data_IF_044633394885
#
_entry.id   IF_044633394885
#
_cell.length_a   1.000
_cell.length_b   1.000
_cell.length_c   1.000
_cell.angle_alpha   90.00
_cell.angle_beta   90.00
_cell.angle_gamma   90.00
#
_symmetry.space_group_name_H-M   'P 1'
#
loop_
_entity.id
_entity.type
_entity.pdbx_description
1 polymer ?
#
# COMPACT_ATOMS: atom_id res chain seq x y z
N UNK A 1 -47.77 -12.69 4.86
CA UNK A 1 -47.03 -11.73 3.43
C UNK A 1 -47.79 -10.83 3.03
N UNK A 2 -47.70 -9.40 2.99
CA UNK A 2 -48.95 -8.47 2.29
C UNK A 2 -47.64 -7.89 0.96
N UNK A 3 -47.91 -8.61 0.18
CA UNK A 3 -47.66 -8.43 -1.40
C UNK A 3 -47.89 -6.76 -1.41
N UNK A 4 -46.76 -5.86 -1.80
CA UNK A 4 -47.28 -4.70 -1.76
C UNK A 4 -47.76 -4.75 -3.48
N UNK A 5 -48.58 -3.87 -4.12
CA UNK A 5 -48.97 -3.83 -5.40
C UNK A 5 -47.85 -2.86 -5.81
N UNK A 6 -46.98 -3.83 -6.70
CA UNK A 6 -46.47 -3.04 -8.06
C UNK A 6 -47.18 -2.33 -8.90
N UNK A 7 -47.62 -1.09 -8.42
CA UNK A 7 -47.98 -0.52 -9.95
C UNK A 7 -46.83 0.51 -10.72
N UNK A 8 -46.23 0.19 -11.53
CA UNK A 8 -45.48 0.26 -12.05
C UNK A 8 -45.94 1.75 -13.21
N UNK A 9 -47.08 1.51 -13.32
CA UNK A 9 -47.95 2.26 -14.56
C UNK A 9 -48.12 3.55 -13.95
N UNK A 10 -47.70 3.99 -13.04
CA UNK A 10 -47.81 5.21 -12.26
C UNK A 10 -46.39 5.98 -12.47
N UNK A 11 -45.58 5.41 -12.85
CA UNK A 11 -44.15 5.65 -12.56
C UNK A 11 -43.64 5.87 -14.25
N UNK A 12 -44.10 5.14 -14.71
CA UNK A 12 -43.90 5.17 -16.52
C UNK A 12 -44.28 6.07 -17.52
N UNK A 13 -45.65 6.95 -16.91
CA UNK A 13 -46.00 8.07 -17.20
C UNK A 13 -45.35 9.48 -17.01
N UNK A 14 -44.85 9.10 -15.62
CA UNK A 14 -43.97 10.57 -15.31
C UNK A 14 -42.99 10.98 -16.03
N UNK A 15 -42.63 12.46 -16.49
CA UNK A 15 -41.79 12.67 -17.34
C UNK A 15 -40.64 13.19 -16.42
N UNK A 16 -41.09 13.43 -15.39
CA UNK A 16 -39.69 13.85 -14.23
C UNK A 16 -38.69 12.64 -13.67
N UNK A 17 -39.73 11.88 -13.66
CA UNK A 17 -39.28 10.30 -13.09
C UNK A 17 -38.13 9.57 -14.09
N UNK A 18 -38.48 9.97 -15.87
CA UNK A 18 -37.49 9.73 -16.99
C UNK A 18 -36.52 10.85 -16.95
N UNK A 19 -36.58 11.39 -16.56
CA UNK A 19 -35.32 12.49 -16.51
C UNK A 19 -33.85 12.16 -15.35
N UNK A 20 -35.10 12.22 -14.55
CA UNK A 20 -34.22 11.02 -13.10
C UNK A 20 -33.10 9.94 -13.32
N UNK A 21 -34.31 8.69 -14.21
CA UNK A 21 -33.51 8.14 -14.79
C UNK A 21 -32.68 8.20 -15.82
N UNK A 22 -32.77 9.18 -16.55
CA UNK A 22 -31.68 9.49 -17.74
C UNK A 22 -30.28 10.16 -17.17
N UNK A 23 -30.53 10.84 -15.97
CA UNK A 23 -29.19 11.40 -15.48
C UNK A 23 -28.52 10.88 -14.34
N UNK A 24 -29.60 9.27 -14.41
CA UNK A 24 -28.60 8.94 -13.56
C UNK A 24 -27.72 7.41 -14.15
N UNK A 25 -28.46 7.19 -15.40
CA UNK A 25 -27.56 6.69 -16.38
C UNK A 25 -26.66 6.96 -17.53
N UNK A 26 -26.57 8.31 -17.80
CA UNK A 26 -25.35 9.13 -18.38
C UNK A 26 -24.30 9.18 -16.84
N UNK A 27 -24.55 9.85 -15.81
CA UNK A 27 -23.25 9.22 -14.41
C UNK A 27 -22.38 8.12 -15.06
N UNK A 28 -23.49 7.02 -15.05
CA UNK A 28 -22.97 5.86 -15.13
C UNK A 28 -21.94 5.11 -16.50
N UNK A 29 -22.56 6.38 -17.58
CA UNK A 29 -21.88 5.87 -18.72
C UNK A 29 -20.69 6.66 -18.84
N UNK A 30 -20.80 7.95 -18.18
CA UNK A 30 -18.99 8.57 -18.25
C UNK A 30 -18.10 8.48 -17.75
N UNK A 31 -18.22 7.86 -16.47
CA UNK A 31 -17.33 7.59 -15.19
C UNK A 31 -16.05 6.39 -15.97
N UNK A 32 -15.88 5.99 -17.22
CA UNK A 32 -14.66 5.97 -17.66
C UNK A 32 -14.24 7.21 -18.88
N UNK A 33 -14.52 8.09 -18.24
CA UNK A 33 -13.62 9.05 -18.62
C UNK A 33 -12.45 10.29 -17.80
N UNK A 34 -11.47 9.56 -17.41
CA UNK A 34 -10.64 10.47 -16.81
C UNK A 34 -10.83 11.59 -16.34
N UNK A 35 -10.84 11.59 -14.85
CA UNK A 35 -9.56 12.29 -14.27
C UNK A 35 -9.90 13.99 -13.78
N UNK A 36 -10.84 14.72 -14.46
CA UNK A 36 -10.83 16.36 -14.11
C UNK A 36 -12.41 16.16 -13.11
N UNK A 37 -13.13 15.59 -13.74
CA UNK A 37 -14.78 15.84 -12.95
C UNK A 37 -14.87 14.50 -12.12
N UNK A 38 -14.50 13.84 -11.62
CA UNK A 38 -14.00 13.25 -10.23
C UNK A 38 -14.15 13.56 -8.94
N UNK A 39 -13.57 14.74 -8.80
CA UNK A 39 -13.99 15.65 -7.51
C UNK A 39 -14.71 16.47 -7.66
N UNK A 40 -15.73 17.23 -7.93
CA UNK A 40 -16.79 17.59 -7.94
C UNK A 40 -18.07 17.10 -8.19
N UNK A 41 -18.30 15.63 -8.23
CA UNK A 41 -19.40 14.82 -8.81
C UNK A 41 -19.00 14.18 -6.95
N UNK A 42 -18.15 13.87 -6.83
CA UNK A 42 -18.07 13.64 -5.18
C UNK A 42 -18.48 14.55 -4.04
N UNK A 43 -18.20 15.54 -4.19
CA UNK A 43 -18.69 16.90 -3.54
C UNK A 43 -20.67 16.85 -3.36
N UNK A 44 -21.08 16.80 -4.20
CA UNK A 44 -22.94 16.65 -4.60
C UNK A 44 -23.55 15.42 -4.27
N UNK A 45 -22.43 14.04 -3.79
CA UNK A 45 -22.98 12.76 -3.38
C UNK A 45 -23.57 13.28 -1.31
N UNK A 46 -24.59 12.44 -0.94
CA UNK A 46 -24.65 12.35 0.46
C UNK A 46 -23.50 12.44 1.13
N UNK A 47 -23.06 12.92 2.18
CA UNK A 47 -22.07 12.57 3.09
C UNK A 47 -21.60 11.08 3.28
N UNK A 48 -23.11 10.21 3.82
CA UNK A 48 -23.03 8.74 4.24
C UNK A 48 -22.50 7.79 2.72
N UNK A 49 -22.67 8.14 1.26
CA UNK A 49 -21.84 7.91 0.47
C UNK A 49 -20.45 8.44 0.09
N UNK A 50 -20.32 9.33 0.90
CA UNK A 50 -18.91 9.77 0.22
C UNK A 50 -18.80 9.09 1.17
N UNK A 51 -18.20 8.98 2.47
CA UNK A 51 -17.63 8.09 3.43
C UNK A 51 -17.33 6.81 2.85
N UNK A 52 -18.73 6.03 2.37
CA UNK A 52 -18.71 4.92 2.17
C UNK A 52 -17.71 4.02 0.87
N UNK A 53 -17.84 5.43 -0.14
CA UNK A 53 -16.63 5.25 -0.69
C UNK A 53 -14.93 5.57 -0.73
N UNK A 54 -15.06 6.49 0.16
CA UNK A 54 -13.82 6.87 0.80
C UNK A 54 -13.24 5.65 1.21
N UNK A 55 -13.72 4.97 2.04
CA UNK A 55 -13.61 3.64 2.64
C UNK A 55 -12.68 2.64 1.70
N UNK A 56 -13.99 2.38 0.81
CA UNK A 56 -13.56 1.31 -0.34
C UNK A 56 -12.66 1.76 -1.35
N UNK A 57 -11.93 2.87 -1.38
CA UNK A 57 -10.92 3.06 -1.98
C UNK A 57 -9.75 3.22 -1.01
N UNK A 58 -9.56 3.59 0.17
CA UNK A 58 -8.72 3.31 1.15
C UNK A 58 -8.34 1.66 0.86
N UNK A 59 -9.25 0.89 1.23
CA UNK A 59 -9.33 -0.87 1.06
C UNK A 59 -8.57 -1.31 0.26
N UNK A 60 -8.72 -0.58 -1.12
CA UNK A 60 -8.17 -0.93 -2.76
C UNK A 60 -6.57 -0.46 -2.63
N UNK A 61 -6.03 1.16 -2.20
CA UNK A 61 -5.03 1.24 -1.80
C UNK A 61 -4.12 0.32 -1.01
N UNK A 62 -4.77 0.21 0.44
CA UNK A 62 -4.03 -0.54 0.99
C UNK A 62 -3.25 -1.79 0.39
N UNK A 63 -4.56 -2.18 -0.42
CA UNK A 63 -3.64 -3.78 -1.30
C UNK A 63 -2.84 -3.83 -2.26
N UNK A 64 -3.21 -2.19 -2.84
CA UNK A 64 -1.86 -1.92 -3.99
C UNK A 64 -0.64 -1.59 -3.43
N UNK A 65 -0.68 -1.15 -2.67
CA UNK A 65 0.82 -0.85 -1.77
C UNK A 65 1.58 -1.96 -1.18
N UNK A 66 0.25 -3.28 -0.56
CA UNK A 66 0.94 -4.38 0.06
C UNK A 66 1.33 -5.09 -1.41
N UNK A 67 1.14 -5.00 -2.36
CA UNK A 67 2.04 -5.51 -3.96
C UNK A 67 2.70 -5.17 -4.34
N UNK A 68 2.83 -3.51 -3.93
CA UNK A 68 4.23 -2.66 -4.92
C UNK A 68 5.22 -2.45 -3.75
N UNK A 69 4.66 -2.51 -2.62
CA UNK A 69 5.78 -2.58 -1.88
C UNK A 69 7.40 -3.99 -1.78
N UNK A 70 6.36 -5.39 -1.48
CA UNK A 70 7.67 -6.09 -2.15
C UNK A 70 7.75 -6.71 -4.05
N UNK A 71 7.07 -6.16 -4.17
CA UNK A 71 7.85 -6.16 -5.53
C UNK A 71 8.82 -4.93 -5.99
N UNK A 72 8.62 -3.81 -5.83
CA UNK A 72 9.89 -2.88 -5.65
C UNK A 72 11.07 -3.06 -4.86
N UNK A 73 10.73 -3.78 -3.74
CA UNK A 73 11.76 -4.50 -2.90
C UNK A 73 12.65 -5.49 -3.81
N UNK A 74 11.92 -6.50 -4.74
CA UNK A 74 12.95 -7.70 -5.66
C UNK A 74 13.39 -6.80 -6.45
N UNK A 75 12.60 -5.77 -7.57
CA UNK A 75 13.27 -5.02 -8.65
C UNK A 75 13.97 -4.67 -8.10
N UNK A 76 14.28 -3.68 -7.35
CA UNK A 76 15.33 -2.70 -6.42
C UNK A 76 16.61 -3.51 -6.39
N UNK A 77 16.17 -4.89 -5.80
CA UNK A 77 17.38 -5.49 -5.42
C UNK A 77 17.99 -6.21 -6.59
N UNK A 78 16.94 -7.01 -7.64
CA UNK A 78 17.78 -7.24 -9.02
C UNK A 78 18.20 -5.90 -9.77
N UNK A 79 18.21 -5.05 -9.90
CA UNK A 79 18.77 -4.20 -10.42
C UNK A 79 19.88 -3.52 -9.42
N UNK A 80 19.92 -3.04 -8.57
CA UNK A 80 21.31 -2.99 -7.55
C UNK A 80 22.61 -3.97 -7.99
N UNK A 81 21.85 -5.38 -7.78
CA UNK A 81 23.32 -6.51 -8.10
C UNK A 81 23.49 -6.53 -9.77
N UNK A 82 22.75 -5.55 -10.61
CA UNK A 82 23.31 -5.35 -11.84
C UNK A 82 24.25 -4.24 -12.16
N UNK A 83 24.53 -3.95 -10.76
CA UNK A 83 25.21 -1.92 -10.70
C UNK A 83 24.37 -1.16 -10.92
N UNK A 84 23.17 -0.95 -11.20
CA UNK A 84 22.52 0.38 -10.97
C UNK A 84 22.27 0.80 -10.13
N UNK A 85 22.45 2.15 -9.50
CA UNK A 85 22.11 2.57 -7.95
C UNK A 85 20.88 3.18 -8.56
N UNK A 86 19.72 3.26 -9.03
CA UNK A 86 18.70 3.24 -9.18
C UNK A 86 18.02 2.13 -8.59
N UNK A 87 18.20 1.14 -8.59
CA UNK A 87 18.05 -0.25 -7.82
C UNK A 87 18.17 0.00 -6.31
N UNK A 88 19.03 0.48 -5.68
CA UNK A 88 18.74 0.84 -4.52
C UNK A 88 18.14 1.77 -3.82
N UNK A 89 17.82 2.75 -4.74
CA UNK A 89 16.61 3.98 -4.08
C UNK A 89 15.14 3.16 -4.37
N UNK A 90 14.66 2.70 -5.55
CA UNK A 90 13.64 1.26 -5.33
C UNK A 90 13.57 0.78 -4.35
N UNK A 91 14.63 -0.19 -3.97
CA UNK A 91 14.40 -0.91 -2.73
C UNK A 91 14.11 -0.39 -1.16
N UNK A 92 14.98 0.98 -1.52
CA UNK A 92 14.27 2.09 0.09
C UNK A 92 12.94 2.38 -0.06
N UNK A 93 12.26 2.75 -1.08
CA UNK A 93 10.84 3.19 -1.49
C UNK A 93 9.98 1.73 -0.85
N UNK A 94 10.22 0.20 -0.48
CA UNK A 94 9.62 -0.68 -0.15
C UNK A 94 8.60 -0.23 1.10
N UNK A 95 9.79 -0.44 1.95
CA UNK A 95 9.33 0.09 3.54
C UNK A 95 8.35 0.97 3.24
N UNK A 96 8.63 2.24 3.02
CA UNK A 96 7.72 3.24 2.70
C UNK A 96 6.37 3.38 2.45
N UNK A 97 6.46 2.30 1.23
CA UNK A 97 4.92 1.65 1.02
C UNK A 97 3.93 1.03 1.56
N UNK A 98 5.08 0.23 2.21
CA UNK A 98 4.33 -0.70 3.17
C UNK A 98 3.59 -0.32 4.49
N UNK A 99 4.51 0.73 4.70
CA UNK A 99 3.39 1.58 5.95
C UNK A 99 2.79 2.49 5.40
N UNK A 100 2.51 3.36 4.00
CA UNK A 100 1.72 3.85 3.38
C UNK A 100 -0.01 3.00 3.42
N UNK A 101 0.69 1.85 2.82
CA UNK A 101 -0.33 1.00 2.67
C UNK A 101 -1.32 0.11 4.01
N UNK A 102 -0.44 0.48 5.26
CA UNK A 102 -1.06 -0.32 6.37
C UNK A 102 -1.43 1.14 7.21
N UNK A 103 -0.96 2.16 7.16
CA UNK A 103 -2.08 3.70 6.83
C UNK A 103 -3.46 3.57 6.43
N UNK A 104 -3.45 3.44 5.18
CA UNK A 104 -4.63 3.81 4.23
C UNK A 104 -5.52 2.29 4.83
N UNK A 105 -4.93 1.07 5.33
CA UNK A 105 -5.54 0.25 6.00
C UNK A 105 -6.77 0.57 7.02
N UNK A 106 -5.91 1.34 8.29
CA UNK A 106 -6.55 2.19 9.34
C UNK A 106 -7.82 3.16 8.81
N UNK A 107 -7.43 3.86 7.52
CA UNK A 107 -8.63 4.52 6.77
C UNK A 107 -9.33 3.85 6.76
N UNK A 108 -9.38 3.18 6.08
CA UNK A 108 -10.61 2.30 5.46
C UNK A 108 -11.29 1.58 6.44
N UNK A 109 -10.73 1.25 8.18
CA UNK A 109 -10.75 0.78 8.80
C UNK A 109 -12.36 1.96 9.98
N UNK A 110 -11.69 2.82 9.64
CA UNK A 110 -12.55 4.36 10.47
C UNK A 110 -13.84 4.54 9.32
N UNK A 111 -13.59 4.22 8.14
CA UNK A 111 -15.27 4.28 7.61
C UNK A 111 -15.72 2.78 7.42
N UNK A 112 -15.56 1.95 8.17
CA UNK A 112 -16.38 0.77 7.99
C UNK A 112 -16.03 -0.18 7.01
N UNK A 113 -15.19 -0.07 6.98
CA UNK A 113 -14.46 -1.76 5.66
C UNK A 113 -13.59 -2.44 5.73
N UNK A 114 -13.67 -3.55 5.59
CA UNK A 114 -12.62 -4.55 6.53
C UNK A 114 -11.72 -4.34 5.26
N UNK A 115 -10.82 -4.05 6.00
CA UNK A 115 -9.19 -3.76 5.18
C UNK A 115 -7.77 -4.78 5.27
N UNK A 116 -8.49 -5.65 5.98
CA UNK A 116 -7.50 -6.58 6.67
C UNK A 116 -6.36 -7.72 5.71
N UNK A 117 -6.82 -7.81 4.61
CA UNK A 117 -5.98 -8.29 3.90
C UNK A 117 -4.95 -7.33 3.53
N UNK A 118 -4.71 -6.04 3.10
CA UNK A 118 -4.28 -4.78 2.76
C UNK A 118 -2.70 -4.53 4.15
N UNK A 119 -3.81 -4.53 5.20
CA UNK A 119 -2.76 -5.02 6.90
C UNK A 119 -1.91 -6.07 6.73
N UNK A 120 -2.09 -6.90 6.03
CA UNK A 120 -1.96 -8.04 6.72
C UNK A 120 -0.47 -8.49 5.91
N UNK A 121 -1.40 -7.88 4.53
CA UNK A 121 0.22 -7.81 3.31
C UNK A 121 1.38 -7.08 3.48
N UNK A 122 1.15 -5.72 4.06
CA UNK A 122 1.96 -4.66 4.28
C UNK A 122 2.66 -5.01 5.45
N UNK A 123 1.84 -5.21 6.45
CA UNK A 123 2.53 -5.98 7.87
C UNK A 123 3.72 -6.89 7.59
N UNK A 124 3.17 -8.07 7.05
CA UNK A 124 4.03 -9.37 6.35
C UNK A 124 5.60 -8.45 5.93
N UNK A 125 5.49 -7.60 4.56
CA UNK A 125 6.17 -7.19 3.63
C UNK A 125 7.08 -5.89 4.35
N UNK A 126 6.91 -5.45 5.55
CA UNK A 126 7.04 -4.62 6.51
C UNK A 126 8.49 -5.46 7.86
N UNK A 127 7.40 -6.71 8.17
CA UNK A 127 8.51 -7.43 8.87
C UNK A 127 10.06 -8.43 8.00
N UNK A 128 9.21 -8.71 7.16
CA UNK A 128 10.34 -9.36 6.06
C UNK A 128 11.69 -8.68 5.87
N UNK A 129 11.15 -7.07 5.44
CA UNK A 129 12.04 -5.38 5.39
C UNK A 129 12.83 -5.81 6.65
N UNK A 130 12.57 -5.46 7.71
CA UNK A 130 13.03 -5.68 9.01
C UNK A 130 14.06 -6.61 9.62
N UNK A 131 13.19 -7.62 9.10
CA UNK A 131 14.31 -8.96 9.29
C UNK A 131 15.65 -9.27 8.42
N UNK A 132 15.88 -8.63 7.20
CA UNK A 132 16.77 -8.47 6.44
C UNK A 132 17.40 -7.58 6.42
N UNK A 133 17.39 -6.75 6.85
CA UNK A 133 17.79 -5.40 7.74
C UNK A 133 18.99 -5.92 8.93
N UNK A 134 18.36 -6.51 9.97
CA UNK A 134 18.64 -7.03 11.22
C UNK A 134 19.96 -8.00 10.71
N UNK A 135 19.78 -9.26 9.48
CA UNK A 135 20.43 -9.91 9.28
C UNK A 135 21.71 -9.16 8.66
N UNK A 136 21.12 -8.87 7.38
CA UNK A 136 22.79 -7.42 7.40
C UNK A 136 23.53 -6.41 8.78
N UNK A 137 23.01 -6.37 9.24
CA UNK A 137 23.54 -5.51 10.34
C UNK A 137 24.50 -6.54 11.01
N UNK A 138 23.89 -7.60 11.65
CA UNK A 138 24.27 -9.10 11.83
C UNK A 138 25.83 -9.85 11.14
N UNK A 139 25.84 -9.62 10.14
CA UNK A 139 26.81 -10.17 8.86
C UNK A 139 28.14 -9.11 9.31
N UNK A 140 27.98 -7.97 9.38
CA UNK A 140 28.82 -6.68 9.30
C UNK A 140 29.07 -7.01 10.86
N UNK A 141 28.59 -7.30 11.82
CA UNK A 141 28.63 -6.56 13.18
C UNK A 141 30.12 -8.15 13.24
N UNK A 142 29.58 -9.57 12.35
CA UNK A 142 30.54 -10.63 12.53
C UNK A 142 32.14 -10.13 12.33
N UNK A 143 31.85 -9.41 10.40
CA UNK A 143 32.76 -9.26 10.02
C UNK A 143 33.36 -8.10 10.64
N UNK A 144 32.97 -7.51 11.48
CA UNK A 144 34.31 -5.83 11.59
C UNK A 144 34.58 -6.42 13.02
N UNK A 145 34.04 -7.49 13.97
CA UNK A 145 34.91 -8.24 15.03
C UNK A 145 35.88 -9.02 14.34
N UNK A 146 36.21 -10.19 13.04
CA UNK A 146 36.96 -10.77 12.62
C UNK A 146 38.17 -9.35 11.95
N UNK A 147 37.62 -8.30 12.10
CA UNK A 147 38.74 -7.56 11.35
C UNK A 147 39.41 -6.60 12.77
N UNK A 148 38.85 -6.76 14.06
CA UNK A 148 39.89 -6.45 15.20
C UNK A 148 40.25 -7.32 15.95
N UNK A 149 40.55 -8.68 15.69
CA UNK A 149 41.01 -9.73 15.86
C UNK A 149 42.30 -10.02 14.91
N UNK A 150 42.60 -8.75 14.17
CA UNK A 150 43.85 -9.11 12.93
C UNK A 150 45.24 -9.35 14.04
N UNK A 151 46.47 -9.67 12.81
CA UNK A 151 47.18 -10.39 13.52
C UNK A 151 48.35 -9.23 14.45
N UNK A 152 47.88 -7.93 14.10
CA UNK A 152 49.03 -7.13 14.94
C UNK A 152 48.68 -6.89 16.58
N UNK A 153 47.22 -7.77 17.02
CA UNK A 153 47.51 -8.05 18.84
C UNK A 153 48.00 -9.44 18.93
N UNK A 154 48.21 -10.19 18.15
CA UNK A 154 49.17 -11.60 18.32
C UNK A 154 50.59 -11.37 17.71
N UNK A 155 51.25 -10.17 16.80
CA UNK A 155 52.48 -9.65 16.63
C UNK A 155 53.09 -8.92 18.01
N UNK A 156 52.01 -8.05 18.73
CA UNK A 156 51.96 -7.00 19.55
C UNK A 156 52.44 -8.05 20.74
N UNK A 157 51.68 -9.27 20.99
CA UNK A 157 51.56 -9.88 22.46
C UNK A 157 53.03 -10.55 22.29
N UNK A 158 53.38 -11.31 20.63
CA UNK A 158 54.71 -11.75 20.80
C UNK A 158 55.93 -10.74 21.36
N UNK A 159 56.01 -9.85 20.43
CA UNK A 159 57.10 -8.66 20.86
C UNK A 159 57.03 -8.46 22.80
N UNK A 160 56.02 -8.81 23.41
CA UNK A 160 56.17 -8.48 24.85
C UNK A 160 56.36 -9.27 25.34
N UNK A 161 56.48 -10.60 24.47
CA UNK A 161 57.34 -11.85 25.43
C UNK A 161 58.60 -12.07 25.02
N UNK A 162 59.04 -11.22 23.93
CA UNK A 162 60.96 -11.10 23.77
C UNK A 162 61.54 -9.97 24.25
N UNK A 163 60.72 -8.92 24.99
CA UNK A 163 61.33 -8.15 25.80
C UNK A 163 61.57 -8.36 27.31
#
# INVERSE_FOLDING_TARGET
>A
MSQLPQNNEAFDNNPEYAKLYQANNSVQSDADSTDDWGQSVSELLPPDVQREQAGKRAAKFSLLFGFLGPLSFVLGFRWSAYGYEIGSLLALTAPLLNILGIWQAFVARRYGKRAIGGLLLNGLGLCIFIGIVALIIMILSALSGLNDSGPSRTLNALMQYWN
#
